data_IF_815495206851
#
_entry.id   IF_815495206851
#
_cell.length_a   1.000
_cell.length_b   1.000
_cell.length_c   1.000
_cell.angle_alpha   90.00
_cell.angle_beta   90.00
_cell.angle_gamma   90.00
#
_symmetry.space_group_name_H-M   'P 1'
#
loop_
_entity.id
_entity.type
_entity.pdbx_description
1 polymer ?
#
# COMPACT_ATOMS: atom_id res chain seq x y z
N UNK A 1 57.10 5.46 24.02
CA UNK A 1 55.58 4.49 25.20
C UNK A 1 54.45 5.15 25.09
N UNK A 2 53.53 4.97 25.43
CA UNK A 2 52.06 5.63 25.68
C UNK A 2 51.02 6.00 24.65
N UNK A 3 50.48 5.79 24.31
CA UNK A 3 49.09 5.18 24.49
C UNK A 3 48.00 6.67 24.74
N UNK A 4 47.15 6.65 23.78
CA UNK A 4 46.20 7.46 23.35
C UNK A 4 45.11 6.81 24.56
N UNK A 5 44.14 7.15 25.78
CA UNK A 5 42.99 6.68 25.96
C UNK A 5 41.81 7.13 24.83
N UNK A 6 40.97 6.54 24.29
CA UNK A 6 39.88 7.11 23.75
C UNK A 6 39.01 7.29 25.06
N UNK A 7 37.81 7.82 25.15
CA UNK A 7 36.63 7.68 25.89
C UNK A 7 35.47 8.64 25.36
N UNK A 8 34.68 7.85 24.38
CA UNK A 8 33.24 7.95 24.43
C UNK A 8 32.44 7.98 25.91
N UNK A 9 32.18 9.82 26.37
CA UNK A 9 31.04 9.91 27.48
C UNK A 9 29.92 10.31 26.62
N UNK A 10 28.73 8.99 26.69
CA UNK A 10 27.49 9.55 26.51
C UNK A 10 26.82 9.90 27.53
N UNK A 11 26.39 10.83 27.47
CA UNK A 11 25.53 11.93 28.76
C UNK A 11 23.98 11.56 28.70
N UNK A 12 23.64 11.13 29.71
CA UNK A 12 22.61 9.96 29.91
C UNK A 12 21.49 11.61 30.71
N UNK A 13 20.85 11.91 29.71
CA UNK A 13 19.67 13.04 30.42
C UNK A 13 18.99 12.43 31.39
N UNK A 14 18.38 13.03 32.40
CA UNK A 14 18.15 12.77 33.55
C UNK A 14 16.21 13.38 32.90
N UNK A 15 15.09 12.34 33.27
CA UNK A 15 13.85 12.98 33.13
C UNK A 15 13.41 13.44 33.98
N UNK A 16 12.72 14.73 33.38
CA UNK A 16 12.05 15.36 34.92
C UNK A 16 10.98 14.97 35.14
N UNK A 17 10.11 14.92 36.38
CA UNK A 17 8.97 13.94 36.75
C UNK A 17 8.23 15.45 36.98
N UNK A 18 6.79 15.34 36.51
CA UNK A 18 6.10 16.81 36.55
C UNK A 18 4.31 16.02 35.83
N UNK A 19 3.96 15.79 37.53
CA UNK A 19 2.40 15.74 37.78
C UNK A 19 1.77 17.14 37.13
N UNK A 20 0.42 16.52 36.23
CA UNK A 20 -0.83 16.69 36.56
C UNK A 20 -2.17 16.77 35.31
N UNK A 21 -3.41 15.99 35.62
CA UNK A 21 -4.20 16.20 35.33
C UNK A 21 -4.75 16.85 34.25
N UNK A 22 -5.26 16.42 33.16
CA UNK A 22 -6.76 16.60 32.22
C UNK A 22 -6.77 15.12 31.63
N UNK A 23 -8.12 15.04 31.53
CA UNK A 23 -8.95 13.43 31.02
C UNK A 23 -9.28 14.24 29.74
N UNK A 24 -8.81 13.68 28.63
CA UNK A 24 -9.48 13.51 27.50
C UNK A 24 -9.26 12.31 26.86
N UNK A 25 -10.52 11.35 26.92
CA UNK A 25 -10.56 9.89 26.16
C UNK A 25 -9.55 9.39 25.12
N UNK A 26 -8.52 9.09 25.11
CA UNK A 26 -7.76 8.24 23.99
C UNK A 26 -8.11 7.13 23.90
N UNK A 27 -8.77 7.15 22.28
CA UNK A 27 -8.55 5.50 22.10
C UNK A 27 -7.47 5.09 21.85
N UNK A 28 -7.18 3.75 22.66
CA UNK A 28 -6.14 2.57 22.96
C UNK A 28 -5.90 2.43 21.70
N UNK A 29 -4.70 2.92 21.32
CA UNK A 29 -3.25 3.40 19.90
C UNK A 29 -3.64 1.44 20.03
N UNK A 30 -3.11 0.57 18.94
CA UNK A 30 -3.03 -1.17 18.84
C UNK A 30 -1.38 -0.82 19.38
N UNK A 31 -1.08 -1.30 19.85
CA UNK A 31 0.31 -1.32 19.50
C UNK A 31 0.96 -1.78 18.25
N UNK A 32 2.23 -1.23 17.95
CA UNK A 32 3.23 -1.89 16.69
C UNK A 32 3.56 -2.80 17.08
N UNK A 33 3.78 -3.40 15.81
CA UNK A 33 4.46 -4.45 15.62
C UNK A 33 5.71 -5.12 16.27
N UNK A 34 6.60 -4.45 16.49
CA UNK A 34 7.36 -4.07 17.42
C UNK A 34 7.59 -4.39 18.87
N UNK A 35 6.39 -3.53 19.58
CA UNK A 35 6.16 -3.32 20.43
C UNK A 35 5.31 -4.90 20.76
N UNK A 36 4.26 -5.26 19.83
CA UNK A 36 3.71 -6.64 20.66
C UNK A 36 4.92 -7.73 20.72
N UNK A 37 5.77 -7.89 19.84
CA UNK A 37 6.53 -8.94 19.66
C UNK A 37 7.81 -8.58 21.15
N UNK A 38 7.92 -7.78 21.82
CA UNK A 38 8.61 -7.20 22.80
C UNK A 38 7.98 -7.63 24.17
N UNK A 39 6.78 -7.69 23.82
CA UNK A 39 5.24 -7.87 24.98
C UNK A 39 5.10 -9.57 25.07
N UNK A 40 5.18 -9.96 23.59
CA UNK A 40 4.95 -11.66 23.63
C UNK A 40 6.63 -12.10 23.86
N UNK A 41 7.36 -11.44 24.58
CA UNK A 41 8.46 -11.50 24.75
C UNK A 41 9.10 -11.91 26.41
N UNK A 42 8.67 -11.13 27.04
CA UNK A 42 8.22 -10.35 28.54
C UNK A 42 7.26 -11.35 29.08
N UNK A 43 5.58 -11.54 28.16
CA UNK A 43 4.78 -12.47 28.76
C UNK A 43 5.42 -14.24 28.78
N UNK A 44 6.36 -14.55 28.02
CA UNK A 44 6.91 -15.83 27.88
C UNK A 44 7.61 -15.95 28.75
N UNK A 45 8.46 -15.12 29.08
CA UNK A 45 9.87 -14.98 30.25
C UNK A 45 8.94 -15.00 31.48
N UNK A 46 7.79 -14.17 31.41
CA UNK A 46 7.06 -14.20 33.19
C UNK A 46 6.31 -15.18 33.61
N UNK A 47 5.84 -15.69 32.17
CA UNK A 47 5.32 -17.26 32.37
C UNK A 47 6.03 -18.18 32.57
N UNK A 48 7.29 -18.51 31.94
CA UNK A 48 8.18 -19.57 32.44
C UNK A 48 9.14 -19.13 33.96
N UNK A 49 8.96 -17.73 34.59
CA UNK A 49 9.06 -18.09 35.71
C UNK A 49 8.37 -17.97 36.70
N UNK A 50 7.13 -17.80 36.59
CA UNK A 50 5.61 -18.32 37.55
C UNK A 50 5.69 -20.07 37.32
N UNK A 51 6.03 -20.71 36.59
CA UNK A 51 5.82 -22.09 36.45
C UNK A 51 6.88 -22.42 37.16
N UNK A 52 8.80 -21.95 37.24
CA UNK A 52 9.50 -22.05 38.01
C UNK A 52 9.20 -22.02 39.32
N UNK A 53 8.63 -21.02 39.98
CA UNK A 53 8.05 -20.83 41.55
C UNK A 53 6.88 -21.50 41.78
N UNK A 54 5.96 -21.74 40.87
CA UNK A 54 4.91 -23.34 41.43
C UNK A 54 5.57 -24.92 41.50
N UNK A 55 6.34 -24.86 40.99
CA UNK A 55 7.17 -26.28 40.80
C UNK A 55 7.74 -26.01 42.66
N UNK A 56 8.16 -24.65 42.93
CA UNK A 56 8.79 -24.70 43.98
C UNK A 56 7.85 -24.82 45.12
N UNK A 57 6.35 -24.72 45.40
CA UNK A 57 5.70 -23.81 46.34
C UNK A 57 4.99 -25.15 46.76
N UNK A 58 4.79 -26.65 46.18
CA UNK A 58 4.57 -27.73 46.90
C UNK A 58 4.25 -28.30 47.83
N UNK A 59 5.19 -27.24 49.27
CA UNK A 59 5.26 -28.15 50.03
C UNK A 59 4.80 -27.74 51.44
N UNK A 60 3.38 -27.94 51.39
CA UNK A 60 2.69 -27.02 52.30
C UNK A 60 2.35 -28.14 53.02
N UNK A 61 2.53 -28.44 54.22
CA UNK A 61 2.73 -29.55 55.41
C UNK A 61 0.90 -29.01 55.79
N UNK A 62 0.26 -30.41 55.68
CA UNK A 62 -0.94 -30.75 56.80
C UNK A 62 -0.84 -30.78 58.21
N UNK A 63 -0.50 -29.90 58.89
CA UNK A 63 -0.93 -30.02 60.35
C UNK A 63 -2.13 -30.22 60.89
N UNK A 64 -2.26 -31.75 61.71
CA UNK A 64 -3.70 -32.04 62.34
C UNK A 64 -2.90 -32.98 63.34
N UNK A 65 -3.41 -32.41 64.38
CA UNK A 65 -3.59 -32.73 65.70
C UNK A 65 -2.45 -33.61 66.95
N UNK A 66 -2.47 -32.17 67.92
CA UNK A 66 -1.34 -32.69 69.00
C UNK A 66 -1.72 -33.68 69.73
N UNK A 67 -1.18 -34.74 70.21
CA UNK A 67 -0.89 -35.53 71.37
C UNK A 67 0.33 -36.24 71.62
N UNK A 68 0.22 -35.82 73.30
CA UNK A 68 1.96 -36.27 73.56
C UNK A 68 2.33 -37.37 74.38
N UNK A 69 3.16 -38.16 73.81
CA UNK A 69 3.91 -38.74 74.53
C UNK A 69 5.15 -39.24 74.88
N UNK A 70 6.03 -39.02 75.55
CA UNK A 70 7.31 -39.30 76.19
C UNK A 70 8.33 -40.53 75.96
N UNK A 71 9.42 -39.89 75.04
CA UNK A 71 10.00 -41.16 75.41
C UNK A 71 10.26 -42.12 74.65
N UNK A 72 11.16 -42.09 73.10
CA UNK A 72 12.73 -42.88 73.37
C UNK A 72 13.24 -42.68 72.18
N UNK A 73 14.42 -41.95 72.67
CA UNK A 73 15.37 -41.67 71.72
C UNK A 73 16.13 -43.10 70.82
N UNK A 74 15.27 -43.54 69.82
CA UNK A 74 15.86 -44.64 69.00
C UNK A 74 16.56 -43.97 68.08
N UNK A 75 18.08 -43.93 68.16
CA UNK A 75 19.09 -43.64 66.76
C UNK A 75 18.39 -44.52 65.31
N UNK A 76 17.75 -43.35 64.86
CA UNK A 76 17.24 -44.06 63.30
C UNK A 76 18.37 -44.12 62.72
N UNK A 77 18.57 -45.13 61.53
CA UNK A 77 19.98 -45.26 61.03
C UNK A 77 19.62 -44.19 59.85
N UNK A 78 20.85 -43.08 59.56
CA UNK A 78 21.15 -42.14 58.32
C UNK A 78 21.03 -43.06 56.77
N UNK A 79 20.83 -44.19 56.79
CA UNK A 79 21.11 -45.17 55.94
C UNK A 79 19.48 -44.47 54.71
N UNK A 80 18.77 -44.26 55.53
CA UNK A 80 17.17 -44.12 54.83
C UNK A 80 17.41 -42.78 54.20
N UNK A 81 17.73 -41.62 54.64
CA UNK A 81 17.80 -40.78 54.10
C UNK A 81 18.80 -40.03 52.93
N UNK A 82 20.26 -41.26 52.64
CA UNK A 82 20.59 -41.07 51.67
C UNK A 82 19.87 -42.06 50.39
N UNK A 83 19.17 -43.29 50.75
CA UNK A 83 18.13 -43.43 49.94
C UNK A 83 17.51 -42.58 48.66
N UNK A 84 16.45 -41.63 50.16
CA UNK A 84 15.93 -40.96 49.41
C UNK A 84 16.73 -39.87 48.44
N UNK A 85 17.97 -39.28 48.99
CA UNK A 85 18.59 -38.18 48.45
C UNK A 85 19.31 -39.17 46.71
N UNK A 86 19.50 -40.46 46.89
CA UNK A 86 20.09 -41.04 45.71
C UNK A 86 18.81 -40.91 44.52
N UNK A 87 17.24 -41.60 44.82
CA UNK A 87 16.25 -41.31 44.77
C UNK A 87 15.86 -40.06 43.59
N UNK A 88 16.00 -39.01 44.33
CA UNK A 88 15.55 -37.14 44.15
C UNK A 88 16.40 -37.29 43.11
N UNK A 89 17.51 -37.30 43.04
CA UNK A 89 18.78 -37.07 41.76
C UNK A 89 18.96 -38.29 40.80
N UNK A 90 18.22 -39.35 40.76
CA UNK A 90 18.30 -40.14 39.41
C UNK A 90 16.61 -39.69 38.99
N UNK A 91 15.99 -39.06 39.68
CA UNK A 91 14.26 -38.79 38.94
C UNK A 91 14.95 -37.29 38.41
N UNK A 92 15.88 -36.06 39.17
CA UNK A 92 16.38 -34.93 38.52
C UNK A 92 17.45 -35.00 36.56
N UNK A 93 17.98 -36.49 36.89
CA UNK A 93 19.11 -36.86 35.92
C UNK A 93 17.82 -37.22 35.05
N UNK A 94 16.92 -37.89 35.00
CA UNK A 94 16.44 -37.85 34.29
C UNK A 94 15.13 -37.34 33.59
N UNK A 95 14.83 -36.25 34.45
CA UNK A 95 14.39 -35.29 34.33
C UNK A 95 15.38 -34.02 33.05
N UNK A 96 16.48 -33.83 33.58
CA UNK A 96 16.88 -33.16 33.16
C UNK A 96 17.56 -33.82 30.87
N UNK A 97 17.99 -35.30 30.88
CA UNK A 97 18.03 -35.83 29.85
C UNK A 97 16.76 -35.90 28.95
N UNK A 98 15.71 -35.88 29.62
CA UNK A 98 14.17 -35.43 28.60
C UNK A 98 14.72 -33.99 27.99
N UNK A 99 14.90 -33.01 28.85
CA UNK A 99 14.56 -32.08 28.58
C UNK A 99 16.27 -31.29 27.66
N UNK A 100 16.69 -32.20 27.41
CA UNK A 100 18.06 -32.02 26.88
C UNK A 100 17.87 -32.47 25.60
N UNK A 101 16.81 -33.41 25.39
CA UNK A 101 16.74 -34.15 24.21
C UNK A 101 15.38 -33.55 23.59
N UNK A 102 14.57 -32.95 24.07
CA UNK A 102 13.72 -32.12 23.22
C UNK A 102 14.55 -30.73 22.86
N UNK A 103 15.46 -30.32 23.71
CA UNK A 103 16.74 -29.16 22.90
C UNK A 103 17.11 -29.99 21.69
N UNK A 104 17.58 -30.81 21.77
CA UNK A 104 18.29 -31.30 20.57
C UNK A 104 17.04 -31.36 19.72
N UNK A 105 16.34 -31.99 19.94
CA UNK A 105 15.20 -32.40 18.50
C UNK A 105 14.78 -31.20 18.15
N UNK A 106 14.49 -30.12 18.55
CA UNK A 106 14.13 -28.57 18.57
C UNK A 106 15.11 -27.80 17.86
N UNK A 107 16.43 -28.03 18.11
CA UNK A 107 17.63 -27.72 17.34
C UNK A 107 18.31 -28.08 16.16
N UNK A 108 17.80 -29.55 15.67
CA UNK A 108 17.92 -30.26 14.77
C UNK A 108 17.23 -30.14 13.95
N UNK A 109 15.35 -29.17 13.93
CA UNK A 109 14.65 -29.15 13.12
C UNK A 109 14.77 -27.44 12.51
N UNK A 110 15.55 -26.35 14.44
CA UNK A 110 16.02 -25.05 13.54
C UNK A 110 17.06 -25.04 12.39
N UNK A 111 17.61 -26.30 12.56
CA UNK A 111 18.99 -26.36 11.80
C UNK A 111 18.02 -26.30 10.15
N UNK A 112 17.33 -27.88 10.30
CA UNK A 112 16.64 -27.68 8.89
C UNK A 112 15.77 -26.52 8.37
N UNK A 113 14.97 -25.81 9.02
CA UNK A 113 14.18 -24.48 9.20
C UNK A 113 15.89 -23.45 8.36
N UNK A 114 16.93 -23.44 9.11
CA UNK A 114 17.45 -22.28 8.72
C UNK A 114 18.11 -22.33 7.15
N UNK A 115 18.50 -23.93 7.11
CA UNK A 115 18.79 -24.56 5.87
C UNK A 115 17.77 -23.95 4.38
N UNK A 116 16.28 -23.95 4.95
CA UNK A 116 15.62 -23.94 4.13
C UNK A 116 15.36 -22.34 3.72
N UNK A 117 15.44 -21.23 4.84
CA UNK A 117 15.24 -20.06 4.73
C UNK A 117 16.78 -19.14 3.90
N UNK A 118 17.91 -20.17 4.60
CA UNK A 118 18.73 -19.97 3.23
C UNK A 118 18.90 -20.02 1.70
N UNK A 119 17.84 -21.37 1.90
CA UNK A 119 18.08 -21.52 -0.22
C UNK A 119 17.06 -20.97 -0.60
N UNK A 120 15.75 -20.31 0.62
CA UNK A 120 14.49 -19.25 0.11
C UNK A 120 15.03 -17.83 -0.36
N UNK A 121 16.16 -17.76 0.45
CA UNK A 121 17.05 -16.20 0.41
C UNK A 121 17.89 -16.12 -0.81
N UNK A 122 18.60 -17.16 -1.68
CA UNK A 122 19.71 -17.38 -2.39
C UNK A 122 18.34 -17.46 -3.76
N UNK A 123 17.36 -17.88 -3.46
CA UNK A 123 16.41 -18.03 -4.77
C UNK A 123 15.86 -16.33 -4.98
N UNK A 124 15.64 -15.96 -3.55
CA UNK A 124 14.90 -14.61 -3.61
C UNK A 124 16.02 -13.09 -4.22
N UNK A 125 17.15 -13.61 -4.21
CA UNK A 125 18.08 -12.80 -4.70
C UNK A 125 18.61 -12.77 -6.03
N UNK A 126 18.72 -14.36 -6.78
CA UNK A 126 18.52 -14.47 -7.85
C UNK A 126 17.26 -13.81 -8.80
N UNK A 127 16.15 -13.79 -8.02
CA UNK A 127 15.22 -13.46 -8.59
C UNK A 127 15.38 -11.94 -8.96
N UNK A 128 16.24 -11.16 -7.97
CA UNK A 128 16.03 -9.22 -7.84
C UNK A 128 16.94 -9.48 -8.73
N UNK A 129 18.26 -9.92 -9.33
CA UNK A 129 18.91 -9.87 -9.83
C UNK A 129 18.38 -9.87 -11.77
N UNK A 130 17.62 -10.88 -11.60
CA UNK A 130 16.63 -11.38 -12.84
C UNK A 130 15.96 -9.60 -13.42
N UNK A 131 15.15 -9.78 -12.15
CA UNK A 131 14.23 -8.26 -12.46
C UNK A 131 15.30 -7.16 -12.69
N UNK A 132 15.91 -6.98 -12.19
CA UNK A 132 17.06 -5.58 -12.47
C UNK A 132 17.83 -5.88 -13.36
N UNK A 133 18.23 -6.85 -13.79
CA UNK A 133 18.50 -6.90 -15.56
C UNK A 133 17.02 -6.74 -16.70
N UNK A 134 16.26 -6.85 -16.25
CA UNK A 134 15.30 -6.99 -17.11
C UNK A 134 14.66 -5.35 -17.45
N UNK A 135 14.60 -4.48 -16.12
CA UNK A 135 14.71 -3.19 -15.31
C UNK A 135 15.35 -2.44 -16.43
N UNK A 136 16.88 -2.92 -16.46
CA UNK A 136 17.45 -2.18 -17.14
C UNK A 136 17.33 -2.43 -18.78
N UNK A 137 17.32 -3.31 -19.56
CA UNK A 137 16.92 -3.56 -20.87
C UNK A 137 15.40 -2.94 -21.01
N UNK A 138 14.33 -2.76 -20.09
CA UNK A 138 13.23 -2.07 -20.41
C UNK A 138 13.52 -0.42 -20.86
N UNK A 139 14.54 0.03 -19.56
CA UNK A 139 14.93 1.15 -19.56
C UNK A 139 15.45 1.63 -20.91
N UNK A 140 16.90 0.87 -21.47
CA UNK A 140 17.44 0.87 -22.81
C UNK A 140 16.20 1.01 -24.10
N UNK A 141 15.38 -0.15 -23.79
CA UNK A 141 13.94 -0.07 -24.73
C UNK A 141 13.58 1.39 -24.67
N UNK A 142 12.82 1.68 -23.97
CA UNK A 142 12.28 2.96 -23.25
C UNK A 142 13.07 4.38 -23.89
N UNK A 143 14.38 4.14 -23.88
CA UNK A 143 15.38 5.31 -24.63
C UNK A 143 15.46 5.24 -25.76
N UNK A 144 15.44 4.24 -26.61
CA UNK A 144 15.74 4.17 -28.11
C UNK A 144 13.94 4.14 -28.23
N UNK A 145 13.29 4.06 -27.44
CA UNK A 145 11.74 4.80 -28.46
C UNK A 145 11.44 5.84 -28.45
N UNK A 146 11.65 6.73 -27.15
CA UNK A 146 12.31 8.27 -26.69
C UNK A 146 13.18 9.07 -28.35
N UNK A 147 14.26 8.15 -28.80
CA UNK A 147 15.06 8.49 -29.91
C UNK A 147 14.31 8.60 -30.98
N UNK A 148 13.77 7.24 -30.83
CA UNK A 148 12.89 7.68 -32.40
C UNK A 148 11.55 8.40 -32.90
N UNK A 149 11.20 8.55 -31.43
CA UNK A 149 9.64 9.32 -31.56
C UNK A 149 10.26 10.73 -31.36
N UNK A 150 11.50 11.21 -31.15
CA UNK A 150 11.87 12.45 -30.97
C UNK A 150 12.64 12.79 -32.93
N UNK A 151 12.82 11.70 -33.05
CA UNK A 151 13.40 11.96 -34.53
C UNK A 151 12.29 11.80 -36.03
N UNK A 152 11.08 11.10 -35.33
CA UNK A 152 10.21 11.21 -36.25
C UNK A 152 9.25 12.32 -36.06
N UNK A 153 9.36 12.93 -35.18
CA UNK A 153 8.83 14.37 -34.69
C UNK A 153 9.32 15.32 -35.80
N UNK A 154 11.11 15.59 -35.61
CA UNK A 154 11.64 16.45 -36.33
C UNK A 154 11.83 15.87 -37.62
N UNK A 155 11.39 15.17 -38.04
CA UNK A 155 10.75 14.64 -39.37
C UNK A 155 9.84 14.88 -40.29
N UNK A 156 8.29 14.76 -39.40
CA UNK A 156 7.44 15.62 -39.68
C UNK A 156 7.38 16.63 -39.85
N UNK A 157 7.57 17.43 -38.31
CA UNK A 157 7.87 18.69 -38.34
C UNK A 157 8.95 19.38 -39.70
N UNK A 158 9.76 18.86 -40.24
CA UNK A 158 10.43 19.46 -41.71
C UNK A 158 9.85 19.54 -42.57
N UNK A 159 8.98 17.94 -42.90
CA UNK A 159 7.84 17.82 -43.70
C UNK A 159 6.74 18.82 -44.03
N UNK A 160 6.50 19.34 -43.09
CA UNK A 160 5.29 20.30 -42.89
C UNK A 160 6.02 21.78 -43.27
N UNK A 161 7.46 22.24 -42.72
CA UNK A 161 7.62 23.03 -43.23
C UNK A 161 8.17 23.21 -44.83
N UNK A 162 8.73 21.93 -45.65
CA UNK A 162 8.51 22.11 -47.00
C UNK A 162 7.56 22.12 -47.91
N UNK A 163 6.44 21.84 -47.38
CA UNK A 163 5.28 22.24 -47.43
C UNK A 163 4.32 23.09 -47.55
N UNK A 164 4.90 23.93 -45.88
CA UNK A 164 4.81 25.66 -46.17
C UNK A 164 5.53 26.34 -46.86
N UNK A 165 6.55 25.96 -47.52
CA UNK A 165 7.78 26.55 -48.50
C UNK A 165 7.33 26.37 -49.81
N UNK A 166 6.62 25.04 -50.52
CA UNK A 166 5.98 24.76 -51.62
C UNK A 166 4.65 25.54 -51.86
N UNK A 167 3.84 25.61 -50.54
CA UNK A 167 2.67 26.76 -50.56
C UNK A 167 2.78 27.93 -50.50
N UNK A 168 3.90 28.84 -50.29
CA UNK A 168 4.46 30.04 -50.30
C UNK A 168 5.20 30.44 -51.82
N UNK A 169 5.81 29.18 -52.35
CA UNK A 169 6.25 29.66 -53.67
C UNK A 169 5.02 29.31 -55.01
N UNK A 170 4.32 28.62 -54.68
CA UNK A 170 3.26 28.66 -55.64
C UNK A 170 2.14 30.25 -54.85
N UNK A 171 2.79 30.93 -55.15
CA UNK A 171 2.45 32.22 -55.55
C UNK A 171 1.59 32.55 -56.91
N UNK A 172 0.74 31.69 -57.36
CA UNK A 172 -0.27 31.97 -58.01
C UNK A 172 -1.37 32.81 -57.13
N UNK A 173 -1.93 33.65 -58.37
CA UNK A 173 -3.24 34.59 -57.37
C UNK A 173 -4.08 33.71 -56.92
N UNK A 174 -4.44 33.57 -55.26
CA UNK A 174 -5.11 32.54 -55.10
C UNK A 174 -7.08 33.14 -55.50
N UNK A 175 -7.15 32.66 -56.45
CA UNK A 175 -8.61 32.62 -56.47
C UNK A 175 -9.34 32.90 -55.11
N UNK A 176 -9.46 33.57 -55.11
CA UNK A 176 -9.95 33.81 -53.63
C UNK A 176 -11.63 33.97 -53.72
N UNK A 177 -12.21 33.11 -53.25
CA UNK A 177 -13.99 32.86 -53.42
C UNK A 177 -14.11 34.03 -53.36
N UNK A 178 -14.05 35.47 -53.04
CA UNK A 178 -14.31 36.55 -53.41
C UNK A 178 -14.32 37.44 -54.93
N UNK A 179 -13.59 36.65 -55.96
CA UNK A 179 -13.25 37.21 -57.31
C UNK A 179 -13.77 36.36 -57.99
N UNK A 180 -14.95 35.42 -57.51
CA UNK A 180 -16.05 34.58 -58.25
C UNK A 180 -17.38 35.32 -57.93
N UNK A 181 -17.21 36.51 -56.81
CA UNK A 181 -18.48 37.60 -56.53
C UNK A 181 -18.44 38.54 -57.58
N UNK A 182 -17.34 38.85 -57.86
CA UNK A 182 -17.02 40.30 -58.50
C UNK A 182 -17.14 40.95 -59.90
N UNK A 183 -18.31 39.56 -60.54
CA UNK A 183 -18.34 40.03 -61.96
C UNK A 183 -20.73 40.35 -61.63
N UNK A 184 -20.69 40.31 -59.95
CA UNK A 184 -21.99 40.87 -60.14
C UNK A 184 -22.40 42.40 -59.35
N UNK A 185 -22.89 43.18 -60.13
CA UNK A 185 -22.94 44.65 -59.75
C UNK A 185 -23.48 44.87 -58.59
N UNK A 186 -23.25 45.94 -57.64
CA UNK A 186 -23.45 46.62 -57.05
C UNK A 186 -23.67 46.86 -55.60
N UNK A 187 -23.26 47.74 -54.91
CA UNK A 187 -23.60 48.09 -53.35
C UNK A 187 -22.65 48.10 -52.31
N UNK A 188 -22.54 49.50 -51.89
CA UNK A 188 -22.01 50.10 -50.51
C UNK A 188 -21.96 49.24 -49.53
N UNK A 189 -20.27 49.51 -48.86
CA UNK A 189 -20.13 49.72 -47.31
C UNK A 189 -21.11 49.69 -46.12
N UNK A 190 -21.22 49.50 -45.21
CA UNK A 190 -20.48 49.50 -44.12
C UNK A 190 -21.05 49.18 -42.89
N UNK A 191 -20.42 47.86 -41.73
CA UNK A 191 -20.11 48.22 -40.64
C UNK A 191 -19.17 47.18 -39.99
N UNK A 192 -18.39 47.85 -39.64
CA UNK A 192 -17.21 46.83 -38.78
C UNK A 192 -17.74 46.16 -37.15
N UNK A 193 -16.97 45.32 -37.01
CA UNK A 193 -16.36 44.42 -36.12
C UNK A 193 -15.58 43.43 -35.77
N UNK A 194 -14.37 43.93 -35.96
CA UNK A 194 -13.26 43.15 -36.09
C UNK A 194 -12.75 42.11 -34.55
N UNK A 195 -13.06 40.91 -34.68
CA UNK A 195 -12.42 39.86 -33.25
C UNK A 195 -11.12 40.11 -33.47
N UNK A 196 -10.18 40.33 -32.96
CA UNK A 196 -8.93 39.81 -32.57
C UNK A 196 -8.84 38.85 -31.73
N UNK A 197 -8.43 37.56 -32.12
CA UNK A 197 -7.98 36.73 -30.80
C UNK A 197 -6.50 36.94 -30.17
N UNK A 198 -7.10 37.11 -28.90
CA UNK A 198 -5.93 37.64 -27.97
C UNK A 198 -6.00 36.06 -26.87
N UNK A 199 -5.00 35.55 -26.78
CA UNK A 199 -4.12 34.38 -25.87
C UNK A 199 -4.62 35.18 -24.70
N UNK A 200 -4.98 34.64 -23.52
CA UNK A 200 -5.07 34.46 -22.18
C UNK A 200 -5.95 33.36 -21.76
N UNK A 201 -5.23 31.91 -21.66
CA UNK A 201 -5.74 30.78 -20.90
C UNK A 201 -5.81 31.52 -19.32
N UNK A 202 -7.35 31.79 -19.43
CA UNK A 202 -7.87 32.09 -17.83
C UNK A 202 -7.81 30.53 -17.72
N UNK A 203 -7.28 30.25 -16.45
CA UNK A 203 -7.21 28.96 -16.05
C UNK A 203 -8.76 28.26 -15.54
N UNK A 204 -8.89 27.33 -16.48
CA UNK A 204 -10.17 26.60 -16.52
C UNK A 204 -10.52 26.43 -15.39
N UNK A 205 -12.30 26.94 -14.96
CA UNK A 205 -12.81 26.37 -14.07
C UNK A 205 -13.26 24.75 -14.32
N UNK A 206 -12.43 24.07 -14.18
CA UNK A 206 -12.13 22.56 -14.03
C UNK A 206 -13.49 21.82 -14.17
N UNK A 207 -13.82 21.31 -15.42
CA UNK A 207 -15.03 20.31 -15.67
C UNK A 207 -14.96 19.34 -14.76
N UNK A 208 -15.72 18.86 -13.74
CA UNK A 208 -15.41 18.08 -12.46
C UNK A 208 -15.12 16.88 -13.53
N UNK A 209 -13.50 16.04 -13.22
CA UNK A 209 -13.42 14.50 -13.51
C UNK A 209 -14.01 13.45 -13.16
N UNK A 210 -14.74 13.13 -14.04
CA UNK A 210 -15.82 11.93 -13.37
C UNK A 210 -14.91 10.60 -13.48
N UNK A 211 -15.69 9.86 -13.14
CA UNK A 211 -15.07 8.44 -12.58
C UNK A 211 -16.34 7.20 -12.79
N UNK A 212 -16.69 6.58 -13.88
CA UNK A 212 -18.04 6.20 -15.04
C UNK A 212 -17.83 4.71 -14.18
N UNK A 213 -18.32 4.06 -13.22
CA UNK A 213 -18.13 2.89 -13.23
C UNK A 213 -19.64 2.10 -13.73
N UNK A 214 -19.14 1.06 -14.21
CA UNK A 214 -20.27 0.09 -15.06
C UNK A 214 -20.55 -0.88 -14.29
N UNK A 215 -21.85 -0.97 -13.73
CA UNK A 215 -22.03 -2.74 -13.02
C UNK A 215 -23.10 -3.59 -14.13
N UNK A 216 -23.15 -3.17 -15.14
CA UNK A 216 -24.03 -3.99 -15.81
C UNK A 216 -24.06 -5.37 -16.25
N UNK A 217 -22.38 -5.65 -15.93
CA UNK A 217 -21.91 -7.37 -16.44
C UNK A 217 -21.53 -7.72 -15.34
N UNK A 218 -21.76 -6.93 -14.08
CA UNK A 218 -21.54 -8.09 -12.97
C UNK A 218 -23.14 -8.47 -12.73
N UNK A 219 -22.94 -9.94 -12.68
CA UNK A 219 -23.88 -10.98 -12.24
C UNK A 219 -25.28 -10.30 -11.74
N UNK A 220 -26.61 -10.83 -12.08
CA UNK A 220 -27.49 -10.14 -11.35
C UNK A 220 -27.84 -10.38 -10.20
N UNK A 221 -28.09 -10.41 -9.01
CA UNK A 221 -28.21 -10.79 -7.85
C UNK A 221 -28.47 -9.77 -7.02
N UNK A 222 -28.53 -9.74 -5.61
CA UNK A 222 -28.74 -9.21 -4.37
C UNK A 222 -26.64 -8.49 -4.26
N UNK A 223 -26.15 -8.95 -4.93
CA UNK A 223 -24.50 -8.82 -4.97
C UNK A 223 -24.37 -7.77 -5.59
N UNK A 224 -25.78 -7.13 -6.50
CA UNK A 224 -25.12 -5.98 -7.12
C UNK A 224 -24.80 -5.23 -6.70
N UNK A 225 -23.62 -4.20 -6.50
CA UNK A 225 -22.79 -3.33 -6.26
C UNK A 225 -23.62 -1.78 -6.35
N UNK A 226 -24.89 -1.47 -5.83
CA UNK A 226 -25.51 -0.12 -5.56
C UNK A 226 -24.69 0.96 -5.21
N UNK A 227 -24.77 2.46 -5.46
CA UNK A 227 -23.99 3.61 -5.54
C UNK A 227 -23.65 3.04 -3.78
N UNK A 228 -24.48 2.97 -2.55
CA UNK A 228 -23.96 3.07 -1.28
C UNK A 228 -22.82 2.40 -0.93
N UNK A 229 -23.01 1.12 -1.78
CA UNK A 229 -21.97 -0.22 -2.00
C UNK A 229 -20.58 0.50 -2.18
N UNK A 230 -20.96 1.15 -3.65
CA UNK A 230 -19.82 1.19 -3.91
C UNK A 230 -18.74 2.88 -3.16
N UNK A 231 -19.65 3.72 -2.77
CA UNK A 231 -19.25 4.50 -1.94
C UNK A 231 -18.12 3.91 -0.64
N UNK A 232 -18.55 3.27 -0.17
CA UNK A 232 -18.36 2.64 1.36
C UNK A 232 -17.39 1.65 1.21
N UNK A 233 -16.69 0.96 -0.12
CA UNK A 233 -16.00 0.19 -0.60
C UNK A 233 -14.80 1.16 -0.81
N UNK A 234 -14.90 2.13 -1.81
CA UNK A 234 -13.77 3.31 -1.81
C UNK A 234 -13.84 4.19 -1.43
N UNK A 235 -14.46 4.91 -0.43
CA UNK A 235 -13.85 5.16 0.84
C UNK A 235 -13.06 4.38 1.78
N UNK A 236 -13.39 3.13 2.43
CA UNK A 236 -12.82 2.28 2.72
C UNK A 236 -11.25 2.00 2.29
N UNK A 237 -11.49 1.61 0.91
CA UNK A 237 -9.90 1.56 0.66
C UNK A 237 -9.02 2.52 0.49
N UNK A 238 -9.51 3.66 0.62
CA UNK A 238 -9.53 5.22 0.03
C UNK A 238 -8.82 5.36 1.33
N UNK A 239 -8.79 5.36 2.61
CA UNK A 239 -8.79 5.42 4.10
C UNK A 239 -7.56 4.68 4.46
N UNK A 240 -7.40 3.24 3.90
CA UNK A 240 -6.44 2.16 3.90
C UNK A 240 -5.16 2.83 3.76
N UNK A 241 -5.10 3.75 2.65
CA UNK A 241 -4.06 4.33 1.81
C UNK A 241 -3.41 5.19 2.88
N UNK A 242 -1.90 5.55 2.94
CA UNK A 242 -1.42 6.04 4.08
C UNK A 242 -1.11 7.61 3.34
N UNK A 243 -1.99 8.55 4.61
CA UNK A 243 -2.37 9.70 4.40
C UNK A 243 -3.68 10.23 3.98
N UNK A 244 -4.47 9.33 3.72
CA UNK A 244 -6.00 9.48 3.32
C UNK A 244 -6.93 9.39 4.13
N UNK A 245 -6.39 9.14 5.76
CA UNK A 245 -7.89 8.31 6.80
C UNK A 245 -9.42 9.40 7.22
N UNK A 246 -9.08 10.78 6.29
CA UNK A 246 -10.17 11.47 6.69
C UNK A 246 -10.97 11.67 5.03
N UNK A 247 -10.07 10.71 3.90
CA UNK A 247 -10.88 10.95 2.57
C UNK A 247 -12.16 10.42 2.61
N UNK A 248 -13.05 10.88 1.97
CA UNK A 248 -14.52 10.66 1.48
C UNK A 248 -14.65 11.15 -0.12
N UNK A 249 -15.68 10.68 -0.93
CA UNK A 249 -16.08 11.08 -2.13
C UNK A 249 -16.75 12.72 -2.01
N UNK A 250 -16.21 12.80 -3.19
CA UNK A 250 -17.01 14.40 -3.18
C UNK A 250 -18.45 14.17 -3.59
N UNK A 251 -18.91 13.95 -4.74
CA UNK A 251 -20.36 13.16 -5.29
C UNK A 251 -20.45 11.94 -5.71
N UNK A 252 -21.24 11.17 -5.41
CA UNK A 252 -21.71 9.59 -6.04
C UNK A 252 -22.75 9.97 -6.83
N UNK A 253 -23.26 10.25 -8.20
CA UNK A 253 -24.28 10.36 -9.05
C UNK A 253 -24.74 8.60 -9.48
N UNK A 254 -25.99 8.24 -9.80
CA UNK A 254 -26.36 7.22 -10.60
C UNK A 254 -26.97 7.76 -11.64
N UNK A 255 -26.77 7.03 -12.85
CA UNK A 255 -27.08 7.73 -14.27
C UNK A 255 -28.25 7.50 -14.45
N UNK A 256 -29.28 8.57 -14.89
CA UNK A 256 -30.73 8.42 -15.07
C UNK A 256 -30.98 7.70 -16.04
N UNK A 257 -30.53 7.43 -17.68
CA UNK A 257 -30.26 6.88 -18.22
C UNK A 257 -29.76 5.14 -17.94
N UNK A 258 -29.17 4.91 -17.24
CA UNK A 258 -28.57 3.23 -16.58
C UNK A 258 -28.38 3.34 -15.70
N UNK A 259 -29.71 2.98 -14.62
CA UNK A 259 -29.18 2.55 -13.04
C UNK A 259 -27.63 1.71 -12.60
N UNK A 260 -27.21 1.15 -14.03
CA UNK A 260 -25.54 0.00 -13.41
C UNK A 260 -24.90 1.52 -13.44
N UNK A 261 -25.11 2.12 -14.38
CA UNK A 261 -23.85 3.22 -14.12
C UNK A 261 -23.90 4.24 -13.14
N UNK A 262 -22.53 4.11 -12.57
CA UNK A 262 -22.25 5.21 -11.32
C UNK A 262 -21.09 6.27 -11.32
N UNK A 263 -21.08 7.41 -11.50
CA UNK A 263 -20.42 8.40 -11.78
C UNK A 263 -19.72 8.45 -10.18
N UNK A 264 -18.63 9.01 -10.26
CA UNK A 264 -17.98 9.96 -8.61
C UNK A 264 -17.33 10.66 -8.90
N UNK A 265 -17.19 11.72 -8.73
CA UNK A 265 -16.67 13.35 -9.21
C UNK A 265 -15.38 13.12 -8.37
N UNK A 266 -14.16 13.25 -8.75
CA UNK A 266 -12.97 13.17 -8.74
C UNK A 266 -12.92 14.27 -8.31
N UNK A 267 -11.44 14.97 -7.06
CA UNK A 267 -10.76 16.55 -7.32
C UNK A 267 -9.84 16.47 -8.29
N UNK A 268 -8.86 15.35 -8.52
CA UNK A 268 -7.90 15.66 -9.85
C UNK A 268 -7.60 14.54 -10.22
N UNK A 269 -6.65 14.33 -11.16
CA UNK A 269 -6.36 13.00 -12.24
C UNK A 269 -5.76 11.98 -11.20
N UNK A 270 -5.09 12.41 -10.13
CA UNK A 270 -4.62 11.10 -9.31
C UNK A 270 -5.55 10.12 -8.40
N UNK A 271 -6.48 11.36 -7.85
CA UNK A 271 -7.93 10.48 -7.32
C UNK A 271 -8.48 9.93 -8.62
N UNK A 272 -8.96 10.44 -9.69
CA UNK A 272 -9.26 9.60 -10.46
C UNK A 272 -8.59 8.13 -11.11
N UNK A 273 -7.25 8.12 -11.23
CA UNK A 273 -6.43 6.82 -11.11
C UNK A 273 -6.79 6.04 -10.31
N UNK A 274 -6.67 6.89 -8.83
CA UNK A 274 -6.62 5.79 -7.61
C UNK A 274 -8.09 5.22 -7.67
N UNK A 275 -9.03 5.83 -8.12
CA UNK A 275 -10.24 5.02 -7.89
C UNK A 275 -10.88 4.07 -9.05
N UNK A 276 -10.40 4.45 -9.91
CA UNK A 276 -10.18 3.10 -11.01
C UNK A 276 -9.61 2.25 -10.79
N UNK A 277 -8.17 2.35 -10.18
CA UNK A 277 -8.22 0.71 -9.33
C UNK A 277 -8.52 0.14 -8.67
N UNK A 278 -8.83 0.92 -7.19
CA UNK A 278 -9.88 0.55 -6.65
C UNK A 278 -11.18 -0.07 -7.38
N UNK A 279 -11.76 0.86 -7.76
CA UNK A 279 -13.16 0.01 -8.52
C UNK A 279 -12.98 -1.14 -9.20
N UNK A 280 -11.73 -1.17 -10.24
CA UNK A 280 -11.23 -2.04 -10.86
C UNK A 280 -10.98 -3.74 -10.28
N UNK A 281 -10.49 -3.70 -8.92
CA UNK A 281 -10.25 -4.58 -7.58
C UNK A 281 -10.96 -5.26 -6.85
N UNK A 282 -11.83 -3.93 -6.57
CA UNK A 282 -12.75 -4.52 -5.75
C UNK A 282 -14.09 -4.97 -6.08
N UNK A 283 -15.12 -4.69 -7.35
CA UNK A 283 -16.02 -5.13 -7.49
C UNK A 283 -16.17 -6.29 -8.78
N UNK A 284 -15.06 -7.48 -8.83
CA UNK A 284 -15.15 -8.51 -8.97
C UNK A 284 -15.24 -8.28 -10.45
N UNK A 285 -15.51 -9.60 -11.24
CA UNK A 285 -15.35 -10.20 -13.13
C UNK A 285 -16.80 -9.07 -13.25
N UNK A 286 -16.59 -8.24 -13.99
CA UNK A 286 -17.52 -7.39 -14.91
C UNK A 286 -17.67 -6.04 -14.77
N UNK A 287 -17.01 -5.64 -13.70
CA UNK A 287 -16.82 -4.24 -13.46
C UNK A 287 -16.12 -3.47 -14.06
N UNK A 288 -16.80 -2.65 -15.01
CA UNK A 288 -15.48 -1.67 -15.78
C UNK A 288 -15.75 -0.53 -15.84
N UNK A 289 -14.42 0.24 -15.45
CA UNK A 289 -14.42 1.82 -15.13
C UNK A 289 -14.65 2.58 -16.78
N UNK A 290 -15.67 2.95 -17.48
CA UNK A 290 -15.38 3.66 -18.23
C UNK A 290 -14.82 4.73 -18.28
N UNK A 291 -14.07 5.01 -19.77
CA UNK A 291 -12.90 5.80 -20.28
C UNK A 291 -14.17 7.30 -19.99
N UNK A 292 -13.89 8.31 -19.40
CA UNK A 292 -14.72 9.43 -19.15
C UNK A 292 -13.80 10.32 -20.42
N UNK A 293 -13.13 10.22 -21.09
CA UNK A 293 -12.13 10.60 -22.15
C UNK A 293 -13.37 11.07 -22.90
N UNK A 294 -13.57 12.45 -22.93
CA UNK A 294 -14.27 13.52 -23.85
C UNK A 294 -13.45 13.39 -24.81
N UNK A 295 -13.72 11.86 -25.97
CA UNK A 295 -13.43 12.32 -27.49
C UNK A 295 -13.58 13.52 -28.18
N UNK A 296 -12.44 14.06 -28.63
CA UNK A 296 -13.21 15.08 -29.80
C UNK A 296 -13.57 14.26 -30.66
N UNK A 297 -15.20 14.22 -31.21
CA UNK A 297 -15.68 14.21 -32.11
C UNK A 297 -15.18 14.42 -33.63
N UNK A 298 -14.20 13.89 -33.95
CA UNK A 298 -14.22 14.23 -35.35
C UNK A 298 -15.29 14.02 -36.17
N UNK A 299 -15.99 15.24 -36.06
CA UNK A 299 -16.95 15.33 -37.56
C UNK A 299 -15.69 15.13 -39.02
N UNK A 300 -16.22 13.98 -39.36
CA UNK A 300 -15.21 14.13 -41.02
C UNK A 300 -16.54 14.55 -41.97
N UNK A 301 -16.18 15.60 -41.97
CA UNK A 301 -17.23 16.09 -43.16
C UNK A 301 -17.82 15.80 -44.21
N UNK A 302 -18.71 15.00 -43.87
CA UNK A 302 -19.34 14.18 -45.10
C UNK A 302 -20.40 15.34 -46.02
N UNK A 303 -19.90 14.96 -47.29
CA UNK A 303 -20.29 16.06 -48.16
C UNK A 303 -21.83 15.64 -48.28
N UNK A 304 -22.27 17.22 -47.89
CA UNK A 304 -23.93 17.42 -48.54
C UNK A 304 -23.34 17.50 -50.02
N UNK A 305 -23.72 16.70 -50.75
CA UNK A 305 -24.37 16.76 -52.22
C UNK A 305 -26.22 17.48 -52.00
N UNK A 306 -26.04 18.78 -52.41
CA UNK A 306 -27.22 19.33 -53.42
C UNK A 306 -26.35 20.24 -54.17
#
# INVERSE_FOLDING_TARGET
MDLEPDSTSITVAREVVASDEDLGSRRVRKPSAKARLNQTYQEITEDAIERATEIAGGGRRTTTTRAATLAKERAKPIEDDDKGLLLTMAKQTKELHAAVKIMFDAWKKSETWNKNVEAELRVATAELQTVKSELQAVKVELQAMKERMEDESAKTNENLEAIATVAATRNSPSVSYADVTRSGLGGQCRDSRVAMPGNATLASRSDPLFCTIDTSRVEGGSDKPNAGRIRAAVEKEMRAMDGQGSWRCRAITVDPRNADRIRIICRDDAEHKLIKQIAEKSFGPGTRVLQDELYPVKIDNVKRTE
#
